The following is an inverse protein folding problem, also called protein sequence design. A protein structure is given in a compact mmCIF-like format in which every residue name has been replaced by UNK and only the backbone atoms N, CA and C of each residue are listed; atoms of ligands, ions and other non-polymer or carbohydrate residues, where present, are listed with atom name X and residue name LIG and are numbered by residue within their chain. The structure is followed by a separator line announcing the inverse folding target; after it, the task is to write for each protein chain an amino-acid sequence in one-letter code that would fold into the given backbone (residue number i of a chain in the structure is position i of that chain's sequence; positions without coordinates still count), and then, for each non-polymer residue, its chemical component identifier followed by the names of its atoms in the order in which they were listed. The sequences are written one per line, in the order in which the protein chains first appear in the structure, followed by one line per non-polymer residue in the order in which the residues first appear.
data_IF_362993250160
#
_entry.id   IF_362993250160
#
_cell.length_a   1.000
_cell.length_b   1.000
_cell.length_c   1.000
_cell.angle_alpha   90.00
_cell.angle_beta   90.00
_cell.angle_gamma   90.00
#
_symmetry.space_group_name_H-M   'P 1'
#
loop_
_entity.id
_entity.type
_entity.pdbx_description
1 polymer ?
#
# COMPACT_ATOMS: atom_id res chain seq x y z
N UNK A 1 16.27 -11.79 13.05
CA UNK A 1 16.44 -12.78 12.03
C UNK A 1 15.88 -12.54 10.92
N UNK A 2 15.88 -12.90 9.53
CA UNK A 2 15.09 -13.00 8.39
C UNK A 2 13.81 -13.61 8.01
N UNK A 3 13.06 -13.07 7.20
CA UNK A 3 11.96 -13.54 7.16
C UNK A 3 11.39 -13.66 5.41
N UNK A 4 10.53 -14.71 5.47
CA UNK A 4 10.34 -14.59 3.48
C UNK A 4 8.93 -15.03 4.08
N UNK A 5 8.32 -14.23 3.07
CA UNK A 5 6.76 -14.23 3.16
C UNK A 5 6.18 -14.96 2.13
N UNK A 6 5.65 -15.63 2.35
CA UNK A 6 4.47 -16.53 0.92
C UNK A 6 4.98 -16.24 -0.36
N UNK A 7 4.66 -14.69 -0.28
CA UNK A 7 4.94 -14.29 -2.01
C UNK A 7 6.38 -13.93 -2.62
N UNK A 8 6.85 -14.25 -1.63
CA UNK A 8 8.60 -14.51 -1.97
C UNK A 8 9.21 -12.75 -1.67
N UNK A 9 8.79 -12.36 -0.58
CA UNK A 9 9.46 -11.06 -0.43
C UNK A 9 9.99 -11.68 0.97
N UNK A 10 11.48 -10.43 1.19
CA UNK A 10 12.32 -11.38 2.12
C UNK A 10 12.51 -9.70 2.97
N UNK A 11 12.44 -9.97 3.90
CA UNK A 11 12.53 -8.48 4.70
C UNK A 11 13.64 -9.14 6.32
N UNK A 12 14.28 -7.87 6.73
CA UNK A 12 15.18 -8.41 7.73
C UNK A 12 15.05 -7.15 8.73
N UNK A 13 14.25 -7.26 9.49
CA UNK A 13 14.27 -6.17 10.37
C UNK A 13 15.62 -4.95 10.90
N UNK A 14 15.98 -3.95 10.74
CA UNK A 14 17.57 -3.42 11.92
C UNK A 14 17.39 -3.35 12.83
N UNK A 15 16.26 -4.02 13.85
CA UNK A 15 16.80 -3.66 15.19
C UNK A 15 17.10 -5.30 15.67
N UNK A 16 17.97 -5.50 16.71
CA UNK A 16 17.64 -6.81 17.30
C UNK A 16 16.44 -6.99 18.01
N UNK A 17 15.77 -8.12 18.03
CA UNK A 17 14.65 -8.21 18.89
C UNK A 17 14.70 -9.41 19.33
N UNK A 18 14.66 -8.98 20.55
CA UNK A 18 14.95 -10.33 21.80
C UNK A 18 13.17 -9.57 23.54
N UNK A 19 12.94 -10.72 23.81
CA UNK A 19 12.72 -11.70 23.10
C UNK A 19 11.93 -12.18 22.07
N UNK A 20 11.49 -12.52 21.23
CA UNK A 20 11.36 -13.16 20.38
C UNK A 20 9.84 -14.31 20.30
N UNK A 21 8.72 -12.93 19.91
CA UNK A 21 7.47 -13.86 20.24
C UNK A 21 7.45 -14.48 19.24
N UNK A 22 7.00 -16.30 19.34
CA UNK A 22 6.29 -17.26 17.84
C UNK A 22 5.06 -17.65 18.19
N UNK A 23 4.13 -17.36 17.60
CA UNK A 23 2.68 -17.74 17.32
C UNK A 23 2.50 -19.73 17.55
N UNK A 24 2.33 -19.79 17.74
CA UNK A 24 1.57 -21.90 18.16
C UNK A 24 0.60 -21.40 16.77
N UNK A 25 0.71 -22.04 15.17
CA UNK A 25 0.51 -21.83 14.41
C UNK A 25 -1.41 -21.94 14.32
N UNK A 26 -2.36 -21.31 14.84
CA UNK A 26 -3.96 -21.99 14.69
C UNK A 26 -4.22 -20.43 13.51
N UNK A 27 -4.05 -20.99 12.10
CA UNK A 27 -4.29 -19.58 11.39
C UNK A 27 -3.95 -20.41 10.23
N UNK A 28 -3.33 -18.96 8.95
CA UNK A 28 -2.56 -19.24 7.28
C UNK A 28 -1.59 -18.48 7.83
N UNK A 29 0.00 -19.13 7.87
CA UNK A 29 1.17 -18.62 7.65
C UNK A 29 1.38 -18.04 6.82
N UNK A 30 1.43 -16.53 6.94
CA UNK A 30 1.82 -15.96 5.87
C UNK A 30 3.50 -15.36 5.48
N UNK A 31 3.77 -16.04 6.65
CA UNK A 31 5.49 -15.90 6.87
C UNK A 31 5.74 -16.37 7.54
N UNK A 32 7.30 -17.18 7.12
CA UNK A 32 8.45 -17.57 8.19
C UNK A 32 9.94 -17.28 8.35
N UNK A 33 10.39 -17.99 9.70
CA UNK A 33 11.45 -17.05 9.89
C UNK A 33 12.79 -18.12 8.84
N UNK A 34 13.39 -17.47 8.02
CA UNK A 34 14.24 -18.51 6.95
C UNK A 34 15.04 -19.53 7.65
N UNK A 35 15.72 -19.07 8.97
CA UNK A 35 16.61 -19.55 9.96
C UNK A 35 16.01 -21.07 9.95
N UNK A 36 14.78 -20.87 11.18
CA UNK A 36 14.08 -22.25 11.49
C UNK A 36 13.08 -22.25 10.92
N UNK A 37 12.40 -21.69 9.86
CA UNK A 37 10.91 -22.01 9.42
C UNK A 37 9.95 -21.87 10.27
N UNK A 38 10.05 -21.74 11.61
CA UNK A 38 9.07 -21.31 12.15
C UNK A 38 8.40 -19.55 11.70
N UNK A 39 7.11 -20.07 12.09
CA UNK A 39 5.69 -19.22 11.13
C UNK A 39 6.76 -17.83 12.26
N UNK A 40 6.30 -16.20 11.13
CA UNK A 40 6.60 -15.43 11.54
C UNK A 40 5.19 -14.15 11.67
N UNK A 41 4.28 -14.65 10.75
CA UNK A 41 3.59 -14.04 10.60
C UNK A 41 2.25 -15.06 9.90
N UNK A 42 0.96 -14.53 10.85
CA UNK A 42 -0.22 -15.66 10.86
C UNK A 42 -1.68 -14.90 11.12
N UNK A 43 -2.43 -15.09 9.80
CA UNK A 43 -3.98 -15.02 9.69
C UNK A 43 -4.53 -15.59 10.33
N UNK A 44 -5.09 -15.32 11.55
CA UNK A 44 -6.56 -16.22 11.89
C UNK A 44 -7.34 -15.40 12.61
N UNK A 45 -8.83 -15.69 11.25
CA UNK A 45 -10.15 -14.73 12.06
C UNK A 45 -9.88 -13.34 11.72
N UNK A 46 -9.76 -12.92 10.46
CA UNK A 46 -9.31 -11.30 10.27
C UNK A 46 -8.55 -10.91 11.24
N UNK A 47 -7.94 -11.18 11.75
CA UNK A 47 -6.13 -10.91 12.74
C UNK A 47 -5.08 -11.10 12.01
N UNK A 48 -4.13 -10.53 12.35
CA UNK A 48 -2.66 -10.45 11.86
C UNK A 48 -1.79 -10.42 13.03
N UNK A 49 -1.26 -11.27 13.40
CA UNK A 49 0.17 -11.74 14.27
C UNK A 49 1.46 -11.81 13.24
N UNK A 50 1.99 -10.58 13.71
CA UNK A 50 3.35 -10.22 13.30
C UNK A 50 4.49 -10.49 14.41
N UNK A 51 5.70 -11.64 14.50
CA UNK A 51 6.66 -11.62 15.13
C UNK A 51 7.88 -10.54 15.33
N UNK A 52 7.72 -9.60 13.66
CA UNK A 52 8.62 -8.49 14.05
C UNK A 52 7.63 -7.11 13.97
N UNK A 53 8.17 -6.09 13.85
CA UNK A 53 7.59 -5.05 14.32
C UNK A 53 7.67 -4.33 12.64
N UNK A 54 8.15 -4.69 11.70
CA UNK A 54 7.92 -4.63 10.26
C UNK A 54 7.13 -5.56 9.67
N UNK A 55 6.81 -5.40 8.58
CA UNK A 55 6.26 -6.18 7.16
C UNK A 55 7.04 -5.88 5.67
N UNK A 56 7.07 -6.72 5.19
CA UNK A 56 7.18 -6.24 3.61
C UNK A 56 6.12 -5.52 3.15
N UNK A 57 6.17 -4.42 2.41
CA UNK A 57 5.52 -3.86 1.78
C UNK A 57 4.11 -4.39 0.82
N UNK A 58 4.99 -5.27 0.15
CA UNK A 58 4.08 -6.45 -0.37
C UNK A 58 3.21 -6.71 0.03
N UNK A 59 3.40 -7.64 1.31
CA UNK A 59 2.56 -8.44 2.55
C UNK A 59 1.99 -7.33 3.19
N UNK A 60 2.01 -6.26 3.30
CA UNK A 60 0.96 -5.52 4.19
C UNK A 60 0.11 -4.68 2.97
N UNK A 61 0.31 -4.83 1.75
CA UNK A 61 -0.36 -4.49 0.53
C UNK A 61 -1.88 -5.47 0.13
N UNK A 62 -1.23 -6.87 -0.16
CA UNK A 62 -2.23 -7.89 -0.12
C UNK A 62 -2.75 -8.33 1.29
N UNK A 63 -2.33 -7.83 2.42
CA UNK A 63 -3.29 -7.75 3.80
C UNK A 63 -4.58 -6.55 3.67
N UNK A 64 -4.08 -5.01 3.41
CA UNK A 64 -5.23 -4.32 2.92
C UNK A 64 -6.26 -4.82 1.82
N UNK A 65 -5.62 -5.24 1.12
CA UNK A 65 -6.70 -5.53 -0.50
C UNK A 65 -7.84 -6.93 -0.05
N UNK A 66 -7.24 -8.16 0.74
CA UNK A 66 -8.07 -9.16 1.41
C UNK A 66 -8.44 -8.40 3.02
N UNK A 67 -8.40 -7.42 3.38
CA UNK A 67 -9.37 -6.49 3.94
C UNK A 67 -10.67 -5.57 3.31
N UNK A 68 -10.04 -5.91 2.06
CA UNK A 68 -11.20 -4.84 1.45
C UNK A 68 -10.87 -3.50 1.17
N UNK A 69 -9.79 -3.13 1.66
CA UNK A 69 -9.18 -1.99 1.61
C UNK A 69 -9.10 -0.99 0.27
N UNK A 70 -9.12 0.06 0.00
CA UNK A 70 -9.23 0.65 -1.58
C UNK A 70 -7.92 1.01 -1.11
N UNK A 71 -7.21 0.58 -3.02
CA UNK A 71 -5.63 0.93 -3.00
C UNK A 71 -5.58 2.07 -4.13
N UNK A 72 -5.13 3.16 -3.75
CA UNK A 72 -5.14 4.24 -5.03
C UNK A 72 -4.29 3.80 -5.99
N UNK A 73 -3.41 3.11 -6.18
CA UNK A 73 -2.72 2.60 -6.92
C UNK A 73 -1.77 1.51 -6.64
N UNK A 74 -1.19 0.82 -8.00
CA UNK A 74 -0.65 -0.64 -8.25
C UNK A 74 1.05 -0.74 -7.39
N UNK A 75 1.38 0.13 -7.32
CA UNK A 75 2.83 0.74 -7.08
C UNK A 75 2.79 1.74 -5.29
N UNK A 76 4.07 1.03 -4.87
CA UNK A 76 3.91 1.41 -3.32
C UNK A 76 4.46 2.80 -3.10
N UNK A 77 3.62 3.92 -3.65
CA UNK A 77 4.30 5.12 -3.51
C UNK A 77 3.76 6.16 -2.49
N UNK A 78 4.49 6.90 -2.18
CA UNK A 78 4.39 7.43 -0.37
C UNK A 78 2.72 8.72 -1.30
N UNK A 79 2.07 8.62 -0.45
CA UNK A 79 0.77 9.29 -1.00
C UNK A 79 -0.09 9.61 0.33
N UNK A 80 -0.83 10.46 -0.14
CA UNK A 80 -1.97 11.17 1.00
C UNK A 80 -3.24 11.31 0.26
N UNK A 81 -4.33 10.44 0.66
CA UNK A 81 -5.59 10.74 0.24
C UNK A 81 -6.68 11.12 1.00
N UNK A 82 -7.53 11.92 0.81
CA UNK A 82 -9.01 12.31 1.94
C UNK A 82 -9.84 12.20 0.67
N UNK A 83 -11.35 12.77 1.25
CA UNK A 83 -12.14 13.01 0.32
C UNK A 83 -11.94 14.12 -1.14
N UNK A 84 -11.39 15.10 -1.00
CA UNK A 84 -10.88 15.74 -1.87
C UNK A 84 -9.49 16.10 -2.00
N UNK A 85 -8.68 15.60 -1.92
CA UNK A 85 -7.59 15.69 -2.03
C UNK A 85 -6.57 13.96 -2.01
N UNK A 86 -5.99 14.27 -3.15
CA UNK A 86 -4.82 13.06 -3.61
C UNK A 86 -3.62 13.85 -3.49
N UNK A 87 -2.66 13.83 -3.01
CA UNK A 87 -1.22 13.84 -3.21
C UNK A 87 -0.34 12.87 -3.36
N UNK A 88 0.80 12.47 -4.20
CA UNK A 88 1.36 11.44 -5.00
C UNK A 88 2.95 12.09 -4.79
N UNK A 89 3.69 11.21 -4.10
CA UNK A 89 4.97 11.50 -4.43
C UNK A 89 5.37 10.71 -4.87
N UNK A 90 6.77 10.73 -6.52
CA UNK A 90 7.15 10.26 -7.44
C UNK A 90 8.68 9.85 -6.79
N UNK A 91 8.99 8.61 -6.60
CA UNK A 91 10.26 8.50 -6.07
C UNK A 91 11.01 7.90 -7.47
N UNK A 92 10.48 7.41 -8.38
CA UNK A 92 11.20 7.63 -9.37
C UNK A 92 10.36 8.19 -10.68
N UNK A 93 10.85 8.00 -11.94
CA UNK A 93 10.55 8.89 -13.18
C UNK A 93 9.57 8.36 -14.05
N UNK A 94 8.17 7.87 -13.98
CA UNK A 94 7.84 7.47 -14.58
C UNK A 94 6.05 7.91 -14.90
N UNK A 95 5.38 6.98 -15.41
CA UNK A 95 3.57 7.40 -15.35
C UNK A 95 2.85 6.54 -14.58
N UNK A 96 2.30 6.80 -13.51
CA UNK A 96 1.59 6.40 -12.44
C UNK A 96 0.04 6.42 -12.53
N UNK A 97 -0.91 5.33 -12.48
CA UNK A 97 -2.26 5.14 -12.39
C UNK A 97 -3.07 5.45 -10.92
N UNK A 98 -3.56 6.08 -11.26
CA UNK A 98 -4.21 6.30 -9.76
C UNK A 98 -5.64 6.16 -9.43
N UNK A 99 -5.98 4.94 -8.49
CA UNK A 99 -7.70 4.57 -8.72
C UNK A 99 -8.30 5.56 -7.69
N UNK A 100 -9.35 5.91 -8.62
CA UNK A 100 -10.45 6.45 -7.31
C UNK A 100 -11.27 5.85 -6.98
N UNK A 101 -11.98 5.84 -5.72
CA UNK A 101 -13.18 5.20 -5.03
C UNK A 101 -14.47 5.43 -5.65
N UNK A 102 -14.57 6.69 -6.34
CA UNK A 102 -15.51 6.73 -7.09
C UNK A 102 -15.16 7.56 -8.31
N UNK A 103 -16.44 8.28 -9.19
CA UNK A 103 -16.10 8.47 -10.35
C UNK A 103 -15.83 10.26 -9.81
N UNK A 104 -14.77 11.15 -10.23
CA UNK A 104 -14.58 12.29 -9.84
C UNK A 104 -14.16 13.38 -11.17
N UNK A 105 -14.57 14.68 -11.06
CA UNK A 105 -13.69 15.60 -11.51
C UNK A 105 -12.13 15.68 -10.72
N UNK A 106 -11.19 15.76 -11.41
CA UNK A 106 -9.78 16.02 -11.27
C UNK A 106 -8.93 17.40 -11.27
N UNK A 107 -8.65 17.88 -10.35
CA UNK A 107 -7.72 18.98 -10.89
C UNK A 107 -6.40 18.95 -10.12
N UNK A 108 -5.08 19.13 -10.65
CA UNK A 108 -4.01 19.31 -10.50
C UNK A 108 -3.62 20.31 -10.41
N UNK A 109 -2.60 20.36 -8.98
CA UNK A 109 -1.79 21.69 -8.71
C UNK A 109 -0.31 21.99 -8.72
N UNK A 110 0.17 23.04 -9.05
CA UNK A 110 -0.49 24.44 -9.09
C UNK A 110 -1.23 24.41 -10.56
N UNK A 111 -0.95 23.89 -11.59
CA UNK A 111 -1.63 23.72 -12.63
C UNK A 111 -2.94 23.99 -12.70
N UNK A 112 -3.75 24.51 -13.90
CA UNK A 112 -5.49 24.33 -13.02
C UNK A 112 -5.98 23.46 -14.48
N UNK A 113 -4.61 23.16 -14.77
CA UNK A 113 -4.79 21.87 -15.97
C UNK A 113 -6.08 20.70 -15.62
N UNK A 114 -7.41 20.59 -16.44
CA UNK A 114 -8.50 19.91 -16.32
C UNK A 114 -8.19 18.72 -17.08
N UNK A 115 -8.24 17.32 -16.00
CA UNK A 115 -8.41 16.46 -16.50
C UNK A 115 -10.11 15.65 -15.86
N UNK A 116 -11.42 15.23 -16.55
CA UNK A 116 -12.63 14.90 -16.72
C UNK A 116 -11.57 13.53 -16.71
N UNK A 117 -11.88 12.55 -15.31
CA UNK A 117 -11.32 11.33 -15.79
C UNK A 117 -13.13 10.70 -15.49
N UNK A 118 -13.37 10.27 -16.76
CA UNK A 118 -14.79 9.81 -16.74
C UNK A 118 -14.75 8.05 -16.15
N UNK A 119 -13.65 7.36 -16.23
CA UNK A 119 -12.91 6.25 -14.86
C UNK A 119 -12.50 6.87 -14.22
N UNK A 120 -12.52 5.45 -13.38
CA UNK A 120 -12.03 5.75 -11.71
C UNK A 120 -10.98 5.67 -11.60
N UNK A 121 -9.91 6.44 -12.60
CA UNK A 121 -8.44 6.04 -12.96
C UNK A 121 -7.56 6.92 -13.43
N UNK A 122 -6.93 7.85 -12.68
CA UNK A 122 -5.95 9.03 -13.01
C UNK A 122 -4.63 9.00 -13.49
N UNK A 123 -4.25 8.98 -14.79
CA UNK A 123 -2.96 8.75 -15.53
C UNK A 123 -2.14 10.22 -15.15
N UNK A 124 -0.59 10.19 -14.21
CA UNK A 124 0.00 11.17 -14.49
C UNK A 124 1.31 10.90 -14.65
N UNK A 125 1.89 11.82 -15.11
CA UNK A 125 3.58 11.57 -15.37
C UNK A 125 4.10 12.63 -14.46
N UNK A 126 5.38 11.67 -13.84
CA UNK A 126 5.85 12.55 -12.72
C UNK A 126 7.39 12.30 -13.20
N UNK A 127 8.48 13.18 -12.60
CA UNK A 127 9.75 13.17 -12.87
C UNK A 127 10.08 12.80 -11.21
N UNK A 128 11.26 11.84 -11.44
CA UNK A 128 11.88 11.73 -10.12
C UNK A 128 11.89 13.08 -9.03
N UNK A 129 11.14 12.61 -7.78
CA UNK A 129 11.25 13.53 -6.77
C UNK A 129 10.13 14.33 -6.67
N UNK A 130 9.23 14.55 -7.85
CA UNK A 130 7.85 15.57 -8.02
C UNK A 130 7.03 14.87 -7.16
N UNK A 131 6.35 15.41 -7.04
CA UNK A 131 5.31 15.79 -5.73
C UNK A 131 3.84 16.59 -6.55
N UNK A 132 2.98 15.76 -7.08
CA UNK A 132 1.80 16.45 -7.12
C UNK A 132 0.59 16.40 -6.10
N UNK A 133 -0.42 17.38 -6.31
CA UNK A 133 -1.46 17.61 -5.60
C UNK A 133 -2.71 17.47 -6.77
N UNK A 134 -4.05 16.73 -5.91
CA UNK A 134 -5.10 16.99 -6.94
C UNK A 134 -6.07 16.85 -6.06
N UNK A 135 -7.04 17.77 -6.63
CA UNK A 135 -8.31 17.97 -5.66
C UNK A 135 -9.34 17.40 -6.39
N UNK A 136 -10.45 16.57 -5.55
CA UNK A 136 -11.47 15.85 -6.05
C UNK A 136 -12.57 15.93 -5.71
N UNK A 137 -13.31 16.36 -7.02
CA UNK A 137 -14.56 16.81 -6.90
C UNK A 137 -15.65 15.89 -6.92
N UNK A 138 -16.12 15.26 -6.07
CA UNK A 138 -16.77 13.82 -6.30
C UNK A 138 -17.96 14.06 -7.04
N UNK A 139 -18.75 13.62 -8.39
CA UNK A 139 -20.01 13.95 -8.92
C UNK A 139 -21.42 13.64 -8.02
N UNK A 140 -21.87 14.75 -7.54
CA UNK A 140 -23.21 14.91 -6.69
C UNK A 140 -24.27 13.46 -7.78
N UNK A 141 -24.18 12.60 -6.77
CA UNK A 141 -26.04 11.59 -6.81
C UNK A 141 -26.66 12.91 -7.26
N UNK A 142 -27.04 12.59 -8.05
CA UNK A 142 -28.60 13.13 -9.19
C UNK A 142 -29.43 12.68 -8.35
#
# INVERSE_FOLDING_TARGET
PRVVDSFGGVFQPQLEIDPLFIPSATGEVLAKFEESGDPSVVLSQGRVYSSLPAMSVELFRELAQRAGVHLYTDLPLAMHANRHWISVHAPEKGEYAIHLREPAEVRAYPSLDFSRVDDETVSVSLDRGETVLFRLDPEREK
#
